data_IF_846218876122
#
_entry.id   IF_846218876122
#
_cell.length_a   1.000
_cell.length_b   1.000
_cell.length_c   1.000
_cell.angle_alpha   90.00
_cell.angle_beta   90.00
_cell.angle_gamma   90.00
#
_symmetry.space_group_name_H-M   'P 1'
#
loop_
_entity.id
_entity.type
_entity.pdbx_description
1 polymer ?
#
# COMPACT_ATOMS: atom_id res chain seq x y z
N UNK A 1 -19.93 35.70 -33.02
CA UNK A 1 -19.14 34.91 -31.64
C UNK A 1 -19.01 33.59 -31.47
N UNK A 2 -20.05 33.10 -31.69
CA UNK A 2 -19.95 31.42 -30.98
C UNK A 2 -18.94 30.50 -31.91
N UNK A 3 -19.36 30.86 -33.36
CA UNK A 3 -18.59 30.53 -34.49
C UNK A 3 -16.73 30.01 -34.18
N UNK A 4 -16.39 31.16 -33.84
CA UNK A 4 -14.74 31.36 -33.55
C UNK A 4 -14.62 30.59 -31.97
N UNK A 5 -15.19 30.00 -31.03
CA UNK A 5 -14.88 29.68 -30.03
C UNK A 5 -14.57 27.98 -30.65
N UNK A 6 -15.68 27.58 -31.79
CA UNK A 6 -15.87 25.99 -32.44
C UNK A 6 -14.78 25.57 -32.62
N UNK A 7 -14.14 26.74 -33.53
CA UNK A 7 -13.00 26.55 -34.19
C UNK A 7 -11.66 26.75 -33.20
N UNK A 8 -11.65 27.26 -32.49
CA UNK A 8 -10.51 27.22 -31.48
C UNK A 8 -10.70 26.25 -30.20
N UNK A 9 -11.69 25.26 -31.15
CA UNK A 9 -11.86 23.62 -30.17
C UNK A 9 -11.43 22.63 -30.39
N UNK A 10 -11.06 22.72 -32.27
CA UNK A 10 -10.95 21.92 -33.25
C UNK A 10 -9.60 21.40 -33.04
N UNK A 11 -8.90 22.00 -32.96
CA UNK A 11 -7.15 21.37 -32.65
C UNK A 11 -7.02 20.57 -31.39
N UNK A 12 -8.20 20.68 -30.08
CA UNK A 12 -8.08 19.42 -28.96
C UNK A 12 -9.14 18.33 -29.18
N UNK A 13 -9.47 18.36 -29.98
CA UNK A 13 -10.49 16.88 -30.46
C UNK A 13 -9.76 16.25 -31.56
N UNK A 14 -8.71 16.96 -32.12
CA UNK A 14 -7.42 16.18 -33.20
C UNK A 14 -6.36 15.74 -32.18
N UNK A 15 -6.52 16.43 -31.34
CA UNK A 15 -4.96 15.33 -30.89
C UNK A 15 -5.61 14.20 -29.47
N UNK A 16 -7.24 14.49 -29.83
CA UNK A 16 -7.67 12.14 -29.75
C UNK A 16 -7.37 11.05 -30.83
N UNK A 17 -6.34 11.65 -31.46
CA UNK A 17 -6.04 9.89 -31.74
C UNK A 17 -5.89 9.34 -31.16
N UNK A 18 -6.55 8.72 -30.50
CA UNK A 18 -7.12 7.01 -30.10
C UNK A 18 -6.52 6.21 -31.19
N UNK A 19 -5.38 5.69 -31.28
CA UNK A 19 -5.15 4.51 -32.44
C UNK A 19 -3.97 4.82 -33.39
N UNK A 20 -3.22 4.33 -33.37
CA UNK A 20 -2.16 3.88 -34.50
C UNK A 20 -0.93 3.42 -34.01
N UNK A 21 -0.41 4.34 -32.88
CA UNK A 21 0.95 3.95 -32.37
C UNK A 21 1.27 3.20 -31.84
N UNK A 22 1.94 2.00 -31.43
CA UNK A 22 2.22 1.00 -30.47
C UNK A 22 2.82 1.27 -29.63
N UNK A 23 3.34 2.66 -29.25
CA UNK A 23 3.86 3.59 -28.14
C UNK A 23 2.31 3.74 -26.96
N UNK A 24 1.21 3.96 -27.65
CA UNK A 24 -0.04 4.23 -27.25
C UNK A 24 -0.30 3.38 -25.88
N UNK A 25 -0.15 1.90 -26.53
CA UNK A 25 -0.23 0.33 -25.94
C UNK A 25 0.43 0.13 -25.32
N UNK A 26 2.07 0.63 -25.14
CA UNK A 26 3.39 0.85 -23.96
C UNK A 26 3.13 1.63 -22.94
N UNK A 27 2.55 2.89 -23.41
CA UNK A 27 2.31 3.27 -22.69
C UNK A 27 1.42 3.36 -21.45
N UNK A 28 -0.08 3.01 -21.82
CA UNK A 28 -1.58 2.28 -20.90
C UNK A 28 -0.61 0.95 -20.15
N UNK A 29 0.19 0.36 -20.60
CA UNK A 29 0.74 -0.85 -20.18
C UNK A 29 1.49 -0.58 -18.88
N UNK A 30 2.58 0.40 -19.10
CA UNK A 30 2.97 1.04 -18.23
C UNK A 30 2.17 1.59 -16.91
N UNK A 31 1.58 2.22 -17.80
CA UNK A 31 0.16 3.49 -16.63
C UNK A 31 -0.41 2.55 -15.92
N UNK A 32 -0.93 1.37 -15.96
CA UNK A 32 -1.37 0.31 -15.40
C UNK A 32 -0.81 -0.34 -14.62
N UNK A 33 0.38 -0.99 -14.97
CA UNK A 33 1.50 -1.45 -14.30
C UNK A 33 1.89 -0.68 -13.18
N UNK A 34 1.76 0.65 -13.30
CA UNK A 34 2.11 1.55 -12.28
C UNK A 34 0.91 1.82 -11.25
N UNK A 35 -0.41 2.04 -11.63
CA UNK A 35 -1.18 2.14 -10.51
C UNK A 35 -1.69 0.65 -10.19
N UNK A 36 -1.18 -0.10 -10.25
CA UNK A 36 -1.64 -1.76 -10.58
C UNK A 36 -0.83 -2.23 -8.88
N UNK A 37 0.62 -1.49 -9.00
CA UNK A 37 1.38 -1.68 -8.25
C UNK A 37 1.37 -0.25 -7.27
N UNK A 38 1.21 0.76 -7.34
CA UNK A 38 0.23 1.27 -6.11
C UNK A 38 -0.69 0.76 -5.75
N UNK A 39 -1.89 0.56 -6.22
CA UNK A 39 -2.96 -0.53 -5.60
C UNK A 39 -2.75 -1.54 -4.26
N UNK A 40 -1.75 -2.56 -5.19
CA UNK A 40 -0.95 -3.44 -3.93
C UNK A 40 -0.24 -2.75 -3.01
N UNK A 41 0.50 -1.55 -3.07
CA UNK A 41 1.18 -0.94 -1.88
C UNK A 41 0.07 -0.53 -1.01
N UNK A 42 -1.27 0.23 -1.33
CA UNK A 42 -1.88 0.69 -0.45
C UNK A 42 -3.41 -0.41 0.27
N UNK A 43 -3.62 -1.41 -0.54
CA UNK A 43 -4.44 -2.41 -0.66
C UNK A 43 -4.93 -2.68 1.01
N UNK A 44 -4.18 -2.97 1.69
CA UNK A 44 -4.16 -3.60 3.33
C UNK A 44 -3.82 -2.50 3.78
N UNK A 45 -3.59 -1.04 3.84
CA UNK A 45 -3.37 -0.25 4.60
C UNK A 45 -4.49 0.64 4.53
N UNK A 46 -4.03 1.63 5.83
CA UNK A 46 -4.98 2.39 6.81
C UNK A 46 -4.90 4.03 5.11
N UNK A 47 -4.25 3.46 4.10
CA UNK A 47 -4.57 4.24 3.24
C UNK A 47 -5.98 4.10 2.15
N UNK A 48 -5.93 2.65 1.98
CA UNK A 48 -7.10 2.07 1.75
C UNK A 48 -8.67 2.81 2.08
N UNK A 49 -8.48 3.01 3.01
CA UNK A 49 -9.89 3.39 4.23
C UNK A 49 -10.10 5.10 3.91
N UNK A 50 -8.93 5.48 3.79
CA UNK A 50 -8.99 6.97 3.57
C UNK A 50 -9.02 7.45 1.97
N UNK A 51 -9.05 6.54 1.19
CA UNK A 51 -9.09 6.54 -0.40
C UNK A 51 -10.98 6.46 -0.62
N UNK A 52 -11.38 5.27 0.44
CA UNK A 52 -12.67 4.90 0.18
C UNK A 52 -13.34 6.35 0.74
N UNK A 53 -13.34 7.01 1.79
CA UNK A 53 -13.38 8.70 2.42
C UNK A 53 -13.39 9.74 1.62
N UNK A 54 -12.28 9.68 0.50
CA UNK A 54 -12.12 10.94 -0.19
C UNK A 54 -13.38 10.52 -1.14
N UNK A 55 -13.25 9.27 -1.74
CA UNK A 55 -14.54 8.79 -2.87
C UNK A 55 -15.76 9.39 -2.38
N UNK A 56 -15.95 9.11 -0.86
CA UNK A 56 -16.96 9.32 -0.44
C UNK A 56 -17.62 11.15 -0.40
N UNK A 57 -16.43 11.79 0.49
CA UNK A 57 -17.08 12.73 0.44
C UNK A 57 -16.76 13.68 -1.02
N UNK A 58 -16.16 13.08 -1.80
CA UNK A 58 -15.91 13.64 -3.51
C UNK A 58 -17.60 13.29 -3.88
N UNK A 59 -18.06 12.20 -4.31
CA UNK A 59 -19.61 12.15 -4.24
C UNK A 59 -20.37 13.07 -4.03
N UNK A 60 -20.35 12.96 -2.39
CA UNK A 60 -20.91 14.15 -1.75
C UNK A 60 -21.03 15.44 -2.10
N UNK A 61 -19.62 15.46 -2.32
CA UNK A 61 -19.46 17.43 -2.68
C UNK A 61 -20.07 17.58 -4.63
N UNK A 62 -20.28 16.17 -5.14
CA UNK A 62 -21.53 15.96 -6.43
C UNK A 62 -22.39 16.50 -6.73
N UNK A 63 -23.06 15.57 -5.53
CA UNK A 63 -24.18 15.48 -5.55
C UNK A 63 -24.98 17.22 -4.71
N UNK A 64 -24.09 17.41 -4.22
CA UNK A 64 -24.04 18.64 -3.58
C UNK A 64 -24.24 20.18 -4.47
N UNK A 65 -23.18 19.71 -5.09
CA UNK A 65 -22.91 21.08 -6.56
C UNK A 65 -24.59 20.92 -7.68
N UNK A 66 -25.08 19.27 -7.82
CA UNK A 66 -25.69 19.37 -8.51
C UNK A 66 -27.30 19.88 -7.86
N UNK A 67 -27.65 19.67 -6.76
CA UNK A 67 -28.29 20.39 -6.11
C UNK A 67 -28.19 21.04 -5.57
N UNK A 68 -27.70 22.21 -5.92
CA UNK A 68 -27.24 23.52 -5.47
C UNK A 68 -27.58 24.26 -4.17
N UNK A 69 -26.78 23.24 -3.41
CA UNK A 69 -26.94 23.02 -1.89
C UNK A 69 -25.24 24.26 -1.32
N UNK A 70 -25.68 25.49 -1.33
CA UNK A 70 -24.63 26.52 -1.04
C UNK A 70 -24.31 26.59 0.38
N UNK A 71 -24.61 26.05 1.39
CA UNK A 71 -24.53 25.98 2.63
C UNK A 71 -23.44 24.39 2.86
N UNK A 72 -23.91 22.93 2.04
CA UNK A 72 -23.27 22.12 1.72
C UNK A 72 -21.96 22.75 1.37
N UNK A 73 -22.07 23.24 -0.16
CA UNK A 73 -20.69 23.36 -0.74
C UNK A 73 -19.89 24.41 -0.32
N UNK A 74 -20.34 25.02 0.69
CA UNK A 74 -19.59 26.38 1.70
C UNK A 74 -18.60 25.23 2.37
N UNK A 75 -19.63 24.35 3.04
CA UNK A 75 -18.79 23.52 4.15
C UNK A 75 -18.02 22.67 3.55
N UNK A 76 -17.85 22.06 2.66
CA UNK A 76 -17.56 20.79 2.40
C UNK A 76 -16.08 21.65 1.72
N UNK A 77 -15.99 23.07 1.08
CA UNK A 77 -15.33 23.95 0.59
C UNK A 77 -14.07 23.57 1.78
N UNK A 78 -14.33 24.30 2.50
CA UNK A 78 -13.26 24.16 4.06
C UNK A 78 -12.95 22.90 5.34
N UNK A 79 -13.63 22.10 4.83
CA UNK A 79 -13.72 20.82 5.03
C UNK A 79 -12.72 20.32 4.07
N UNK A 80 -12.49 20.22 2.54
CA UNK A 80 -11.63 19.96 2.07
C UNK A 80 -10.27 20.84 2.12
N UNK A 81 -10.14 21.97 2.23
CA UNK A 81 -8.56 22.27 2.97
C UNK A 81 -8.26 22.50 4.00
N UNK A 82 -9.07 21.65 4.64
CA UNK A 82 -8.47 21.41 6.04
C UNK A 82 -8.24 19.68 5.74
N UNK A 83 -8.55 18.99 5.02
CA UNK A 83 -8.28 17.80 4.86
C UNK A 83 -6.46 17.75 4.19
N UNK A 84 -6.48 18.48 3.10
CA UNK A 84 -5.29 18.98 2.63
C UNK A 84 -4.36 18.95 3.21
N UNK A 85 -4.61 19.40 4.39
CA UNK A 85 -3.18 19.99 5.00
C UNK A 85 -3.22 18.76 6.22
N UNK A 86 -4.42 17.98 6.25
CA UNK A 86 -4.38 16.57 7.33
C UNK A 86 -3.69 15.67 7.06
N UNK A 87 -3.92 15.63 6.26
CA UNK A 87 -3.60 14.07 5.56
C UNK A 87 -2.17 13.67 5.21
N UNK A 88 -1.11 14.47 4.95
CA UNK A 88 0.10 14.35 5.20
C UNK A 88 0.60 14.54 6.78
N UNK A 89 0.25 14.91 7.49
CA UNK A 89 0.49 14.84 9.16
C UNK A 89 -0.05 13.38 9.37
N UNK A 90 -1.51 12.91 9.17
CA UNK A 90 -1.74 11.53 9.57
C UNK A 90 -1.05 10.87 8.75
N UNK A 91 -0.62 11.03 7.55
CA UNK A 91 0.32 10.16 6.52
C UNK A 91 1.82 10.23 7.06
N UNK A 92 2.27 10.66 8.02
CA UNK A 92 4.17 10.70 8.17
C UNK A 92 4.85 9.46 8.53
N UNK A 93 3.44 9.03 9.70
CA UNK A 93 4.45 7.66 9.46
C UNK A 93 4.07 6.67 8.76
N UNK A 94 3.16 6.67 7.89
CA UNK A 94 3.32 5.77 6.41
C UNK A 94 4.18 6.07 5.39
N UNK A 95 4.06 6.93 5.18
CA UNK A 95 5.63 7.89 4.39
C UNK A 95 6.60 7.12 5.08
N UNK A 96 7.07 7.54 6.03
CA UNK A 96 8.36 7.31 6.95
C UNK A 96 8.56 5.78 6.69
N UNK A 97 7.68 4.82 6.56
CA UNK A 97 7.74 3.57 6.94
C UNK A 97 7.90 2.90 5.46
N UNK A 98 7.37 3.41 4.62
CA UNK A 98 7.65 3.23 3.11
C UNK A 98 8.79 3.40 2.28
N UNK A 99 9.44 4.94 2.59
CA UNK A 99 10.50 5.23 2.67
C UNK A 99 11.55 3.96 3.07
N UNK A 100 11.57 4.05 4.14
CA UNK A 100 12.49 3.29 5.10
C UNK A 100 12.51 1.96 4.20
N UNK A 101 11.40 1.02 3.95
CA UNK A 101 11.11 -0.38 3.31
C UNK A 101 11.59 0.17 1.82
N UNK A 102 11.52 1.02 1.11
CA UNK A 102 12.42 1.43 -0.30
C UNK A 102 13.92 1.21 0.01
N UNK A 103 14.21 1.83 1.07
CA UNK A 103 15.94 2.09 1.43
C UNK A 103 16.34 0.55 2.01
N UNK A 104 15.57 -0.31 2.86
CA UNK A 104 16.07 -1.34 2.90
C UNK A 104 15.89 -2.26 1.42
N UNK A 105 15.09 -1.99 0.64
CA UNK A 105 14.97 -3.17 -0.43
C UNK A 105 16.12 -2.97 -1.71
N UNK A 106 17.34 -1.93 -1.65
CA UNK A 106 18.18 -2.70 -1.95
C UNK A 106 19.36 -3.40 -1.43
N UNK A 107 18.85 -3.76 -0.07
CA UNK A 107 19.46 -5.53 0.64
C UNK A 107 18.27 -6.16 0.32
N UNK A 108 17.99 -6.67 -0.93
CA UNK A 108 17.93 -7.49 -1.56
C UNK A 108 18.88 -8.95 -1.44
N UNK A 109 18.55 -9.52 0.03
CA UNK A 109 19.49 -10.46 0.54
C UNK A 109 18.55 -12.02 -0.04
N UNK A 110 19.19 -11.92 -1.45
CA UNK A 110 18.83 -12.93 -2.00
C UNK A 110 18.28 -14.33 -1.13
N UNK A 111 16.73 -14.40 -1.08
CA UNK A 111 15.80 -14.70 -0.56
C UNK A 111 15.97 -16.39 -1.06
N UNK A 112 17.39 -17.21 -0.33
CA UNK A 112 17.49 -18.21 -1.03
C UNK A 112 16.15 -19.60 -0.27
N UNK A 113 15.97 -19.78 -1.57
CA UNK A 113 14.57 -20.52 -0.98
C UNK A 113 15.17 -22.00 -0.25
N UNK A 114 14.15 -21.97 1.02
CA UNK A 114 14.72 -22.82 1.46
C UNK A 114 14.67 -24.49 0.86
N UNK A 115 15.91 -24.77 0.51
CA UNK A 115 15.74 -26.34 0.27
C UNK A 115 14.93 -26.84 1.20
N UNK A 116 14.47 -28.31 0.44
CA UNK A 116 13.40 -29.08 1.62
C UNK A 116 13.92 -29.69 2.48
N UNK A 117 15.41 -29.75 2.77
CA UNK A 117 16.33 -30.33 3.57
C UNK A 117 16.93 -29.08 4.76
N UNK A 118 16.50 -27.95 4.30
CA UNK A 118 16.28 -26.82 5.29
C UNK A 118 15.37 -26.49 6.08
N UNK A 119 13.99 -26.42 4.90
CA UNK A 119 12.84 -26.33 5.90
C UNK A 119 12.75 -27.75 6.71
N UNK A 120 12.41 -29.12 6.25
CA UNK A 120 12.55 -30.59 7.31
C UNK A 120 13.50 -29.96 8.58
N UNK A 121 14.68 -29.56 8.39
CA UNK A 121 15.66 -29.12 9.22
C UNK A 121 14.78 -28.37 10.25
N UNK A 122 14.25 -27.21 9.79
CA UNK A 122 13.60 -26.30 10.61
C UNK A 122 12.48 -26.69 11.56
N UNK A 123 11.27 -27.45 10.73
CA UNK A 123 10.71 -28.06 11.36
C UNK A 123 10.80 -29.02 12.07
N UNK A 124 11.71 -29.96 12.24
CA UNK A 124 12.43 -30.64 13.26
C UNK A 124 13.15 -30.00 14.84
N UNK A 125 13.74 -28.87 14.69
CA UNK A 125 13.80 -27.72 15.83
C UNK A 125 12.53 -27.35 16.22
N UNK A 126 11.45 -26.64 15.51
CA UNK A 126 10.72 -26.47 16.10
C UNK A 126 9.31 -27.48 16.75
N UNK A 127 10.01 -28.97 16.29
CA UNK A 127 9.07 -29.82 17.01
C UNK A 127 9.57 -30.04 18.13
N UNK A 128 11.31 -30.27 18.04
CA UNK A 128 11.29 -30.48 19.29
C UNK A 128 11.32 -29.20 20.68
N UNK A 129 11.34 -28.01 19.96
CA UNK A 129 11.07 -27.12 21.11
C UNK A 129 10.15 -26.86 21.57
N UNK A 130 9.03 -26.82 20.92
CA UNK A 130 7.66 -26.84 21.42
C UNK A 130 7.87 -27.86 22.39
N UNK A 131 7.79 -29.32 22.13
CA UNK A 131 7.94 -30.37 22.76
C UNK A 131 8.60 -30.16 24.22
N UNK A 132 9.76 -29.34 24.46
CA UNK A 132 10.37 -29.14 25.61
C UNK A 132 9.38 -27.94 26.32
N UNK A 133 9.06 -27.05 25.63
CA UNK A 133 8.11 -25.95 26.42
C UNK A 133 6.69 -26.79 26.74
N UNK A 134 6.42 -28.02 26.36
CA UNK A 134 5.12 -28.51 26.71
C UNK A 134 5.60 -29.34 28.55
N UNK A 135 6.85 -29.90 27.68
CA UNK A 135 7.08 -30.53 29.20
C UNK A 135 7.42 -29.52 30.62
N UNK A 136 7.97 -28.59 30.11
CA UNK A 136 7.96 -27.37 31.07
C UNK A 136 6.49 -26.91 31.66
N UNK A 137 5.61 -26.75 31.21
CA UNK A 137 4.56 -25.72 31.15
C UNK A 137 4.81 -24.79 30.80
N UNK A 138 5.67 -23.95 29.74
CA UNK A 138 6.20 -22.50 29.24
C UNK A 138 5.42 -22.34 28.17
N UNK A 139 4.42 -21.45 28.64
CA UNK A 139 3.21 -20.60 27.44
C UNK A 139 4.29 -20.42 26.23
N UNK A 140 4.26 -20.26 25.11
CA UNK A 140 4.89 -19.49 24.36
C UNK A 140 4.20 -18.96 22.84
N UNK A 141 4.25 -17.97 22.36
CA UNK A 141 3.72 -17.48 20.79
C UNK A 141 4.97 -17.74 19.99
N UNK A 142 4.63 -18.20 18.86
CA UNK A 142 5.59 -18.31 17.63
C UNK A 142 5.16 -17.67 16.71
N UNK A 143 5.55 -17.08 16.08
CA UNK A 143 5.12 -16.67 14.65
C UNK A 143 5.78 -16.58 13.36
N UNK A 144 5.17 -17.66 12.36
CA UNK A 144 6.05 -17.73 11.18
C UNK A 144 5.58 -16.70 10.04
N UNK A 145 6.77 -15.46 9.64
CA UNK A 145 6.51 -14.71 8.54
C UNK A 145 5.76 -15.66 7.74
N UNK A 146 5.04 -15.40 7.04
CA UNK A 146 4.52 -15.53 4.77
C UNK A 146 5.18 -14.52 4.19
N UNK A 147 4.43 -14.42 2.94
CA UNK A 147 3.94 -13.46 2.29
C UNK A 147 3.97 -12.48 2.98
N UNK A 148 3.29 -11.68 3.99
CA UNK A 148 2.78 -10.42 4.66
C UNK A 148 3.69 -10.28 5.23
N UNK A 149 4.47 -8.72 5.30
CA UNK A 149 5.18 -8.66 6.55
C UNK A 149 5.07 -8.01 7.66
N UNK A 150 5.87 -8.64 8.52
CA UNK A 150 5.53 -8.41 10.04
C UNK A 150 6.74 -7.29 10.53
N UNK A 151 6.80 -6.82 10.17
CA UNK A 151 8.14 -5.21 10.33
C UNK A 151 7.48 -4.17 11.65
N UNK A 152 5.81 -4.07 11.44
CA UNK A 152 5.18 -2.96 12.36
C UNK A 152 4.97 -3.75 13.98
N UNK A 153 5.11 -5.26 13.83
CA UNK A 153 5.31 -6.22 15.18
C UNK A 153 6.32 -6.73 15.57
N UNK A 154 7.64 -6.57 15.06
CA UNK A 154 8.58 -7.19 15.13
C UNK A 154 9.67 -5.63 15.64
N UNK A 155 9.24 -4.10 15.37
CA UNK A 155 9.86 -2.78 16.18
C UNK A 155 9.74 -2.96 17.31
N UNK A 156 8.93 -3.65 17.75
CA UNK A 156 8.18 -3.58 19.41
C UNK A 156 9.18 -4.40 20.11
N UNK A 157 9.91 -5.51 19.34
CA UNK A 157 10.43 -6.88 20.40
C UNK A 157 11.70 -6.05 20.62
N UNK A 158 12.72 -7.49 21.30
CA UNK A 158 14.20 -6.63 21.29
C UNK A 158 14.42 -7.94 19.94
N UNK A 159 15.09 -7.26 19.40
CA UNK A 159 16.00 -8.14 17.68
C UNK A 159 17.12 -9.15 18.00
N UNK A 160 17.17 -10.18 17.40
CA UNK A 160 17.84 -11.01 18.28
C UNK A 160 19.06 -11.75 17.12
N UNK A 161 18.46 -11.00 15.83
CA UNK A 161 19.62 -11.51 14.42
C UNK A 161 20.13 -13.07 14.66
N UNK A 162 19.27 -13.97 14.98
CA UNK A 162 20.05 -15.40 15.80
C UNK A 162 19.50 -16.35 14.30
N UNK A 163 20.04 -17.62 14.46
CA UNK A 163 19.99 -19.10 13.64
C UNK A 163 18.97 -19.32 14.56
N UNK A 164 18.17 -20.24 14.55
CA UNK A 164 16.79 -21.18 14.86
C UNK A 164 17.74 -22.53 15.73
N UNK A 165 18.00 -22.02 16.61
CA UNK A 165 18.46 -23.64 17.33
C UNK A 165 17.37 -24.02 18.81
N UNK A 166 17.93 -25.51 18.77
CA UNK A 166 16.55 -25.59 19.60
C UNK A 166 17.15 -24.94 21.45
N UNK A 167 17.98 -24.86 21.85
CA UNK A 167 18.84 -23.65 22.95
C UNK A 167 17.71 -22.43 23.37
N UNK A 168 17.64 -22.13 21.70
CA UNK A 168 17.13 -20.72 22.10
C UNK A 168 15.68 -20.52 22.25
N UNK A 169 14.80 -21.83 21.47
CA UNK A 169 13.54 -21.84 21.69
C UNK A 169 13.04 -22.62 23.43
#
# INVERSE_FOLDING_TARGET
MLTRLIEAAQPYFSTLSFGKNPLAIIDIVIVSLLFYGIYILIKDTKAMRIAIGIILISAIFVVGKILHLAALAWLLKYFVTFIVVAIPVVFQPELRRALERLGRAKVIRRTKELSARELEKLLDILVDSVSTLVKSKTGALIVIKRSTGLADHIEKGTELNSELSKDLL
#
